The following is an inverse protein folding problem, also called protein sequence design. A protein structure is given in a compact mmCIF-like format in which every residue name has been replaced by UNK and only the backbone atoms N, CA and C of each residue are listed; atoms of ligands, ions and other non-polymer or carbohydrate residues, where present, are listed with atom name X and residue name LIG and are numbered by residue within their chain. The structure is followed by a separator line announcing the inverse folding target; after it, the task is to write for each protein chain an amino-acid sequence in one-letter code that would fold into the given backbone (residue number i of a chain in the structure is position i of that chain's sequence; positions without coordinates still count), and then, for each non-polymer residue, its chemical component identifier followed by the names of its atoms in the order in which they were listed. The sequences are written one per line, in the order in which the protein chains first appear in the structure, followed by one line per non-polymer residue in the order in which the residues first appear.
data_IF_122586343543
#
_entry.id   IF_122586343543
#
_cell.length_a   1.000
_cell.length_b   1.000
_cell.length_c   1.000
_cell.angle_alpha   90.00
_cell.angle_beta   90.00
_cell.angle_gamma   90.00
#
_symmetry.space_group_name_H-M   'P 1'
#
loop_
_entity.id
_entity.type
_entity.pdbx_description
1 polymer ?
#
# COMPACT_ATOMS: atom_id res chain seq x y z
N UNK A 1 -1.92 14.36 -0.74
CA UNK A 1 -0.12 13.34 0.07
C UNK A 1 0.55 13.90 1.11
N UNK A 2 1.40 15.12 0.45
CA UNK A 2 2.26 15.77 1.42
C UNK A 2 2.03 16.21 2.46
N UNK A 3 0.43 16.92 2.85
CA UNK A 3 0.06 17.15 3.79
C UNK A 3 -0.22 16.25 5.17
N UNK A 4 -0.60 15.17 4.55
CA UNK A 4 -0.54 13.90 5.28
C UNK A 4 0.37 13.34 6.04
N UNK A 5 1.65 13.13 5.04
CA UNK A 5 2.63 12.69 5.65
C UNK A 5 3.55 13.31 6.50
N UNK A 6 3.24 15.12 6.43
CA UNK A 6 4.26 16.04 7.23
C UNK A 6 3.24 15.92 8.53
N UNK A 7 1.85 15.67 8.44
CA UNK A 7 1.23 16.13 10.07
C UNK A 7 1.51 14.32 10.69
N UNK A 8 2.11 13.73 9.80
CA UNK A 8 2.06 12.14 10.53
C UNK A 8 3.71 12.54 11.25
N UNK A 9 4.77 12.78 10.72
CA UNK A 9 5.71 13.28 11.33
C UNK A 9 5.56 14.36 12.09
N UNK A 10 4.86 15.45 12.29
CA UNK A 10 4.22 15.58 13.32
C UNK A 10 3.86 15.18 14.39
N UNK A 11 3.09 14.06 14.43
CA UNK A 11 2.55 13.07 15.62
C UNK A 11 1.27 13.38 15.68
N UNK A 12 0.77 14.28 14.35
CA UNK A 12 -0.70 14.16 14.06
C UNK A 12 -1.16 13.22 13.52
N UNK A 13 -1.23 12.01 14.15
CA UNK A 13 -1.91 10.86 13.48
C UNK A 13 -3.50 10.87 12.41
N UNK A 14 -4.47 11.05 13.58
CA UNK A 14 -5.75 11.45 13.08
C UNK A 14 -5.80 12.48 11.48
N UNK A 15 -5.13 13.51 11.47
CA UNK A 15 -5.01 14.89 10.10
C UNK A 15 -4.67 13.78 9.48
N UNK A 16 -3.15 13.00 9.72
CA UNK A 16 -2.28 12.43 8.69
C UNK A 16 -2.98 11.59 7.99
N UNK A 17 -4.20 10.82 8.67
CA UNK A 17 -4.82 9.80 7.89
C UNK A 17 -6.03 10.19 7.16
N UNK A 18 -6.54 11.11 7.89
CA UNK A 18 -7.42 12.35 7.33
C UNK A 18 -6.82 12.58 6.03
N UNK A 19 -5.77 13.08 5.83
CA UNK A 19 -5.32 13.93 4.71
C UNK A 19 -4.90 12.41 3.43
N UNK A 20 -4.09 11.34 4.13
CA UNK A 20 -4.17 10.46 2.79
C UNK A 20 -4.92 9.35 2.38
N UNK A 21 -6.36 9.40 3.26
CA UNK A 21 -7.38 8.75 2.31
C UNK A 21 -7.79 9.84 1.89
N UNK A 22 -8.22 10.61 1.91
CA UNK A 22 -8.77 11.98 0.86
C UNK A 22 -7.45 11.75 -0.63
N UNK A 23 -6.47 11.30 -0.16
CA UNK A 23 -5.67 11.89 -1.27
C UNK A 23 -5.26 10.32 -2.13
N UNK A 24 -6.20 8.98 -1.65
CA UNK A 24 -6.60 8.22 -2.13
C UNK A 24 -7.62 8.28 -2.78
N UNK A 25 -8.47 8.95 -2.08
CA UNK A 25 -10.19 8.97 -2.81
C UNK A 25 -9.88 9.82 -3.91
N UNK A 26 -9.25 10.85 -4.45
CA UNK A 26 -8.97 12.03 -5.72
C UNK A 26 -7.74 10.63 -6.21
N UNK A 27 -7.18 10.49 -6.25
CA UNK A 27 -5.92 9.55 -6.89
C UNK A 27 -6.93 8.75 -7.72
N UNK A 28 -7.72 7.68 -6.85
CA UNK A 28 -9.10 6.77 -7.53
C UNK A 28 -9.78 7.65 -8.42
N UNK A 29 -10.26 8.91 -7.88
CA UNK A 29 -11.17 9.76 -9.47
C UNK A 29 -10.65 10.49 -10.11
N UNK A 30 -9.13 10.53 -9.99
CA UNK A 30 -8.55 10.86 -11.36
C UNK A 30 -8.75 9.94 -12.76
N UNK A 31 -9.41 10.50 -13.64
CA UNK A 31 -9.79 10.38 -15.50
C UNK A 31 -8.49 9.12 -15.83
N UNK A 32 -8.85 8.06 -16.48
CA UNK A 32 -7.96 7.18 -17.13
C UNK A 32 -6.94 8.33 -17.99
N UNK A 33 -5.60 8.10 -17.87
CA UNK A 33 -4.91 9.02 -18.68
C UNK A 33 -3.57 7.72 -18.83
N UNK A 34 -3.10 7.99 -20.33
CA UNK A 34 -1.55 7.43 -20.33
C UNK A 34 -0.48 8.23 -21.10
N UNK A 35 0.81 8.82 -20.10
CA UNK A 35 0.93 7.96 -18.48
C UNK A 35 -0.06 8.96 -17.42
N UNK A 36 0.06 8.03 -16.90
CA UNK A 36 -0.81 7.91 -15.16
C UNK A 36 -0.75 9.80 -15.02
N UNK A 37 -2.04 10.72 -14.48
CA UNK A 37 -1.64 12.08 -14.21
C UNK A 37 -1.13 12.13 -12.88
N UNK A 38 -0.58 10.92 -11.93
CA UNK A 38 -0.23 10.75 -10.78
C UNK A 38 0.43 9.49 -10.65
N UNK A 39 2.06 9.81 -10.79
CA UNK A 39 2.85 8.90 -10.71
C UNK A 39 3.21 8.11 -9.20
N UNK A 40 2.87 8.65 -8.30
CA UNK A 40 3.35 8.00 -7.14
C UNK A 40 2.42 7.89 -5.95
N UNK A 41 1.86 6.57 -6.17
CA UNK A 41 0.61 6.09 -5.16
C UNK A 41 0.46 6.32 -4.29
N UNK A 42 -0.98 6.97 -3.93
CA UNK A 42 -1.18 8.02 -2.77
C UNK A 42 -1.64 6.77 -1.50
N UNK A 43 -1.42 5.58 -1.89
CA UNK A 43 -2.20 4.24 -1.15
C UNK A 43 -1.21 3.57 -0.56
N UNK A 44 0.14 3.29 -1.58
CA UNK A 44 1.13 3.02 -0.98
C UNK A 44 1.70 3.80 0.46
N UNK A 45 1.70 4.84 0.68
CA UNK A 45 2.31 5.87 1.98
C UNK A 45 1.15 5.53 2.66
N UNK A 46 -0.52 5.45 2.46
CA UNK A 46 -1.47 5.35 3.07
C UNK A 46 -0.94 3.61 3.96
N UNK A 47 -1.11 2.44 3.32
CA UNK A 47 -0.74 1.28 3.40
C UNK A 47 0.83 1.26 4.28
N UNK A 48 1.66 1.81 4.12
CA UNK A 48 3.23 1.96 5.18
C UNK A 48 2.75 2.51 6.02
N UNK A 49 1.98 3.26 6.26
CA UNK A 49 1.70 4.37 7.60
C UNK A 49 1.09 3.45 8.54
N UNK A 50 -0.17 3.30 8.16
CA UNK A 50 -1.06 2.28 8.82
C UNK A 50 -0.45 1.22 9.22
N UNK A 51 -0.03 0.36 8.82
CA UNK A 51 1.42 -1.09 9.24
C UNK A 51 2.34 -0.21 10.20
N UNK A 52 3.10 0.73 9.92
CA UNK A 52 3.85 1.44 10.80
C UNK A 52 3.09 1.61 12.45
N UNK A 53 1.80 1.72 12.29
CA UNK A 53 0.97 2.49 13.76
C UNK A 53 0.19 0.89 13.74
N UNK A 54 0.35 0.05 13.73
CA UNK A 54 -0.15 -1.62 13.75
C UNK A 54 -1.92 -1.62 13.47
N UNK A 55 -2.04 -0.71 12.70
CA UNK A 55 -3.50 -0.54 11.81
C UNK A 55 -3.84 -1.71 10.56
N UNK A 56 -3.46 -2.98 11.19
CA UNK A 56 -3.25 -4.14 10.12
C UNK A 56 -4.29 -4.02 9.33
N UNK A 57 -5.78 -4.38 9.51
CA UNK A 57 -6.36 -5.26 9.13
C UNK A 57 -7.20 -3.69 7.91
N UNK A 58 -7.04 -2.19 8.18
CA UNK A 58 -6.98 -1.57 7.67
C UNK A 58 -6.00 -1.32 6.30
N UNK A 59 -4.91 -1.64 6.38
CA UNK A 59 -3.59 -1.73 5.41
C UNK A 59 -3.69 -2.48 4.63
N UNK A 60 -4.20 -4.30 5.16
CA UNK A 60 -4.48 -5.11 4.61
C UNK A 60 -6.03 -4.45 3.41
N UNK A 61 -6.95 -4.30 3.66
CA UNK A 61 -7.73 -3.73 3.00
C UNK A 61 -7.18 -2.62 1.30
N UNK A 62 -6.22 -1.68 2.09
CA UNK A 62 -5.89 -0.68 0.62
C UNK A 62 -4.86 -1.12 0.33
N UNK A 63 -4.29 -2.39 0.62
CA UNK A 63 -3.41 -3.37 -0.62
C UNK A 63 -3.77 -4.37 -1.39
N UNK A 64 -5.28 -4.83 -0.84
CA UNK A 64 -6.06 -5.99 -1.27
C UNK A 64 -6.73 -4.88 -2.70
N UNK A 65 -7.14 -3.42 -2.37
CA UNK A 65 -7.95 -3.03 -3.30
C UNK A 65 -6.67 -2.44 -4.52
N UNK A 66 -5.24 -2.04 -4.20
CA UNK A 66 -4.37 -1.71 -5.18
C UNK A 66 -3.86 -3.16 -6.12
N UNK A 67 -4.07 -4.33 -5.54
CA UNK A 67 -3.54 -5.33 -6.26
C UNK A 67 -4.98 -6.22 -6.57
N UNK A 68 -6.27 -5.78 -6.85
CA UNK A 68 -7.31 -5.84 -7.05
C UNK A 68 -7.75 -7.24 -7.05
N UNK A 69 -7.16 -7.78 -5.32
CA UNK A 69 -8.00 -8.63 -4.54
C UNK A 69 -9.40 -8.99 -4.20
N UNK A 70 -10.10 -7.43 -4.07
CA UNK A 70 -11.51 -7.12 -4.11
C UNK A 70 -11.30 -6.21 -4.99
N UNK A 71 -12.91 -5.42 -5.43
CA UNK A 71 -13.39 -5.29 -6.09
C UNK A 71 -14.10 -3.64 -6.13
N UNK A 72 -12.87 -3.48 -5.22
CA UNK A 72 -13.18 -1.97 -4.88
C UNK A 72 -12.36 -0.81 -6.27
N UNK A 73 -12.03 -1.12 -6.35
CA UNK A 73 -11.28 -0.43 -8.06
C UNK A 73 -12.18 -1.03 -8.98
N UNK A 74 -11.93 0.42 -10.34
CA UNK A 74 -12.15 -0.09 -11.37
C UNK A 74 -10.79 -1.15 -11.89
N UNK A 75 -11.14 -2.14 -12.90
CA UNK A 75 -9.99 -2.77 -13.60
C UNK A 75 -8.74 -2.39 -14.06
N UNK A 76 -9.16 -1.11 -14.57
CA UNK A 76 -8.03 -0.28 -14.88
C UNK A 76 -7.21 0.65 -13.50
N UNK A 77 -7.11 0.46 -12.48
CA UNK A 77 -6.56 1.12 -11.39
C UNK A 77 -5.93 -0.10 -10.55
N UNK A 78 -6.45 -1.60 -10.72
CA UNK A 78 -5.77 -2.38 -10.55
C UNK A 78 -4.48 -2.86 -10.45
N UNK A 79 -3.30 -3.10 -9.75
CA UNK A 79 -2.14 -3.43 -10.60
C UNK A 79 -1.66 -4.92 -9.67
N UNK A 80 -2.13 -6.14 -10.08
CA UNK A 80 -1.74 -7.54 -9.55
C UNK A 80 -0.24 -7.62 -9.05
N UNK A 81 0.71 -6.98 -10.40
CA UNK A 81 2.26 -7.59 -9.86
C UNK A 81 2.77 -6.65 -9.49
N UNK A 82 2.14 -5.63 -8.67
CA UNK A 82 2.55 -4.14 -7.98
C UNK A 82 3.65 -4.76 -6.61
N UNK A 83 4.87 -4.91 -7.09
CA UNK A 83 5.95 -5.48 -5.67
C UNK A 83 5.84 -4.47 -4.75
N UNK A 84 5.88 -3.21 -4.36
CA UNK A 84 5.52 -2.93 -3.04
C UNK A 84 4.21 -3.23 -2.27
N UNK A 85 2.69 -3.27 -2.98
CA UNK A 85 1.64 -3.64 -2.27
C UNK A 85 1.58 -5.28 -2.23
N UNK A 86 2.57 -6.23 -3.03
CA UNK A 86 2.53 -6.97 -2.80
C UNK A 86 3.07 -7.76 -1.19
N UNK A 87 4.20 -6.96 -1.20
CA UNK A 87 4.91 -6.79 0.23
C UNK A 87 4.33 -6.27 0.79
N UNK A 88 3.69 -5.20 1.04
CA UNK A 88 2.56 -4.91 2.09
C UNK A 88 1.95 -5.67 2.62
N UNK A 89 0.92 -5.78 1.59
CA UNK A 89 -0.26 -7.10 1.83
C UNK A 89 0.18 -8.82 2.18
N UNK A 90 1.00 -8.89 1.98
CA UNK A 90 2.19 -10.41 2.78
C UNK A 90 2.25 -10.32 3.95
N UNK A 91 2.52 -9.14 4.19
CA UNK A 91 3.29 -8.48 5.58
C UNK A 91 1.80 -8.53 6.40
N UNK A 92 0.63 -7.85 6.00
CA UNK A 92 -1.07 -7.60 6.59
C UNK A 92 -0.92 -9.51 7.26
N UNK A 93 -1.30 -10.14 6.02
CA UNK A 93 -1.69 -11.57 6.10
C UNK A 93 -0.63 -12.25 7.04
N UNK A 94 0.36 -11.60 7.15
CA UNK A 94 1.26 -12.61 8.03
C UNK A 94 0.73 -12.19 9.73
N UNK A 95 0.54 -10.84 9.99
CA UNK A 95 0.28 -10.27 11.04
C UNK A 95 -1.22 -10.79 11.78
N UNK A 96 -1.89 -10.86 10.47
CA UNK A 96 -3.37 -11.18 10.73
C UNK A 96 -3.35 -12.68 11.00
N UNK A 97 -2.58 -13.64 11.29
CA UNK A 97 -2.39 -14.95 11.34
C UNK A 97 -3.44 -15.79 10.06
N UNK A 98 -3.31 -15.00 8.97
CA UNK A 98 -3.91 -15.64 7.43
C UNK A 98 -2.53 -16.16 6.72
N UNK A 99 -2.31 -17.12 7.42
CA UNK A 99 -1.03 -17.82 6.84
C UNK A 99 -1.68 -18.83 5.91
N UNK A 100 -2.52 -18.83 5.02
CA UNK A 100 -2.76 -19.65 4.17
C UNK A 100 -3.22 -18.71 2.67
N UNK A 101 -3.73 -17.67 3.21
CA UNK A 101 -3.56 -16.57 1.82
C UNK A 101 -2.31 -16.07 1.70
N UNK A 102 -1.44 -15.88 2.35
CA UNK A 102 -0.01 -15.12 2.55
C UNK A 102 0.71 -16.14 1.91
N UNK A 103 0.43 -17.52 2.00
CA UNK A 103 1.37 -18.88 0.73
C UNK A 103 0.89 -18.54 -0.20
N UNK A 104 -0.39 -18.56 -0.76
CA UNK A 104 -0.90 -18.25 -1.76
C UNK A 104 -0.15 -17.26 -2.65
N UNK A 105 0.11 -15.78 -2.00
CA UNK A 105 0.50 -14.60 -2.70
C UNK A 105 2.36 -14.89 -2.87
N UNK A 106 2.66 -15.55 -1.34
CA UNK A 106 4.49 -15.55 -1.34
C UNK A 106 4.96 -16.06 -2.85
N UNK A 107 4.72 -17.11 -4.03
CA UNK A 107 5.12 -17.49 -5.20
C UNK A 107 5.57 -15.60 -6.05
N UNK A 108 4.09 -15.22 -6.15
CA UNK A 108 4.28 -14.13 -7.22
C UNK A 108 4.63 -12.83 -6.30
N UNK A 109 5.06 -12.80 -5.07
CA UNK A 109 5.74 -11.61 -4.52
C UNK A 109 7.22 -12.21 -4.85
N UNK A 110 7.92 -13.73 -4.60
CA UNK A 110 9.35 -13.90 -4.11
C UNK A 110 8.97 -13.13 -6.01
N UNK A 111 8.23 -13.75 -7.38
CA UNK A 111 8.82 -13.16 -8.29
C UNK A 111 9.13 -11.83 -8.83
N UNK A 112 7.85 -11.21 -8.17
CA UNK A 112 7.92 -9.65 -8.21
C UNK A 112 9.54 -9.09 -7.22
N UNK A 113 9.83 -9.18 -6.47
CA UNK A 113 11.25 -9.21 -5.77
C UNK A 113 12.62 -9.57 -6.58
N UNK A 114 12.38 -10.92 -7.23
CA UNK A 114 13.51 -11.20 -7.85
C UNK A 114 13.94 -10.56 -8.94
N UNK A 115 12.99 -9.72 -9.09
CA UNK A 115 13.47 -8.72 -10.84
C UNK A 115 13.29 -7.02 -9.89
N UNK A 116 13.27 -7.12 -8.85
CA UNK A 116 13.50 -5.60 -8.04
C UNK A 116 15.42 -5.21 -8.10
N UNK A 117 15.20 -3.81 -8.24
CA UNK A 117 16.61 -3.58 -8.82
C UNK A 117 17.52 -3.09 -6.75
N UNK A 118 15.96 -3.07 -6.10
CA UNK A 118 15.95 -2.46 -4.08
C UNK A 118 15.57 -3.17 -3.57
N UNK A 119 16.26 -4.01 -2.83
CA UNK A 119 15.38 -4.65 -1.51
C UNK A 119 13.97 -3.48 -1.19
N UNK A 120 13.29 -4.45 -1.22
CA UNK A 120 11.57 -3.78 -0.85
C UNK A 120 11.54 -4.14 1.04
N UNK A 121 11.99 -3.62 1.39
CA UNK A 121 11.34 -3.71 2.95
C UNK A 121 10.06 -2.95 3.41
N UNK A 122 9.37 -2.41 2.35
CA UNK A 122 8.30 -1.50 2.76
C UNK A 122 7.54 -1.33 1.53
N UNK A 123 6.33 -0.62 1.25
CA UNK A 123 5.78 -0.30 0.26
C UNK A 123 5.60 0.99 0.03
N UNK A 124 6.63 1.69 0.92
CA UNK A 124 6.69 3.06 0.81
C UNK A 124 7.75 3.72 2.12
N UNK A 125 8.59 4.33 1.58
CA UNK A 125 9.83 4.96 2.46
C UNK A 125 9.64 5.94 3.38
N UNK A 126 8.10 6.50 3.39
CA UNK A 126 7.57 7.37 4.26
C UNK A 126 7.21 6.25 5.96
N UNK A 127 7.67 4.73 5.74
CA UNK A 127 7.57 4.29 6.66
C UNK A 127 9.02 4.10 7.26
N UNK A 128 9.57 4.04 8.83
CA UNK A 128 10.68 4.02 9.08
C UNK A 128 10.83 2.69 9.89
N UNK A 129 9.95 2.50 10.48
CA UNK A 129 9.84 1.04 11.05
C UNK A 129 9.22 -0.27 10.46
N UNK A 130 10.64 -0.94 9.75
CA UNK A 130 10.13 -2.70 8.77
C UNK A 130 10.99 -3.20 9.69
N UNK A 131 10.51 -4.33 10.05
CA UNK A 131 10.72 -5.67 10.51
C UNK A 131 11.75 -6.13 9.13
N UNK A 132 13.03 -6.11 10.15
CA UNK A 132 14.22 -6.40 9.46
C UNK A 132 14.12 -7.93 9.08
#
# INVERSE_FOLDING_TARGET
MLDGELAYRKGDYDAAFAHLRNSVARDDALPYDEPWGWMQPARHALGALLLEQGRVEEAASVYSADLGIDETLPRAQRHPNNVWALHGFYECLMKLGRKDEAMILKPQLNLALAVADVPIKSSCFCRQKTVD
#
